data_IF_039254360039
#
_entry.id   IF_039254360039
#
_cell.length_a   1.000
_cell.length_b   1.000
_cell.length_c   1.000
_cell.angle_alpha   90.00
_cell.angle_beta   90.00
_cell.angle_gamma   90.00
#
_symmetry.space_group_name_H-M   'P 1'
#
loop_
_entity.id
_entity.type
_entity.pdbx_description
1 polymer ?
#
# COMPACT_ATOMS: atom_id res chain seq x y z
N UNK A 1 27.45 -8.51 3.53
CA UNK A 1 27.22 -7.08 3.42
C UNK A 1 25.70 -6.46 3.75
N UNK A 2 25.26 -7.28 4.68
CA UNK A 2 23.28 -7.05 4.74
C UNK A 2 22.97 -6.52 5.91
N UNK A 3 24.07 -5.91 6.80
CA UNK A 3 23.57 -5.38 8.15
C UNK A 3 23.59 -3.61 7.78
N UNK A 4 24.33 -2.82 6.88
CA UNK A 4 24.33 -1.27 6.57
C UNK A 4 22.96 -1.10 5.90
N UNK A 5 22.26 -1.86 5.16
CA UNK A 5 20.73 -1.41 4.34
C UNK A 5 20.04 -1.10 5.43
N UNK A 6 19.84 -2.07 6.33
CA UNK A 6 18.61 -1.90 7.47
C UNK A 6 18.67 -0.45 8.19
N UNK A 7 19.66 0.05 9.21
CA UNK A 7 19.63 1.40 9.35
C UNK A 7 19.59 2.49 8.06
N UNK A 8 19.84 2.30 6.78
CA UNK A 8 19.50 3.35 5.77
C UNK A 8 17.89 4.02 5.41
N UNK A 9 17.60 4.50 5.02
CA UNK A 9 16.14 5.28 4.99
C UNK A 9 15.64 4.31 3.34
N UNK A 10 14.55 4.79 2.92
CA UNK A 10 14.09 4.21 1.89
C UNK A 10 14.79 4.47 0.97
N UNK A 11 15.14 5.92 0.62
CA UNK A 11 15.43 6.51 -0.03
C UNK A 11 17.14 5.95 -0.96
N UNK A 12 17.97 5.38 0.22
CA UNK A 12 19.16 5.71 0.74
C UNK A 12 19.11 3.79 0.24
N UNK A 13 17.81 3.05 0.33
CA UNK A 13 17.92 1.53 0.09
C UNK A 13 17.66 1.59 -1.59
N UNK A 14 16.69 2.45 -2.48
CA UNK A 14 16.80 2.75 -3.21
C UNK A 14 17.43 2.70 -4.40
N UNK A 15 18.51 3.88 -3.71
CA UNK A 15 19.76 4.41 -4.39
C UNK A 15 21.33 3.38 -4.45
N UNK A 16 20.93 2.46 -3.21
CA UNK A 16 21.91 1.34 -3.03
C UNK A 16 21.29 0.30 -4.18
N UNK A 17 20.64 -0.08 -4.55
CA UNK A 17 20.00 -0.95 -5.57
C UNK A 17 20.22 -0.37 -7.08
N UNK A 18 19.35 0.97 -7.20
CA UNK A 18 19.78 1.37 -8.77
C UNK A 18 21.85 1.61 -8.91
N UNK A 19 22.37 1.79 -7.58
CA UNK A 19 24.09 2.04 -7.56
C UNK A 19 24.47 0.67 -8.10
N UNK A 20 24.12 -0.88 -7.35
CA UNK A 20 24.61 -2.26 -7.32
C UNK A 20 23.59 -2.82 -8.87
N UNK A 21 22.58 -2.37 -9.67
CA UNK A 21 22.35 -2.78 -10.60
C UNK A 21 22.90 -3.08 -11.79
N UNK A 22 22.66 -3.94 -12.45
CA UNK A 22 23.67 -4.40 -14.07
C UNK A 22 23.24 -3.43 -14.98
N UNK A 23 24.17 -3.24 -15.84
CA UNK A 23 23.71 -2.26 -16.85
C UNK A 23 22.81 -2.61 -17.71
N UNK A 24 22.45 -3.88 -17.51
CA UNK A 24 21.47 -4.46 -18.42
C UNK A 24 19.84 -3.98 -17.52
N UNK A 25 20.03 -4.03 -16.28
CA UNK A 25 18.97 -3.80 -15.67
C UNK A 25 18.54 -4.63 -14.51
N UNK A 26 17.74 -4.86 -13.78
CA UNK A 26 17.41 -6.32 -13.10
C UNK A 26 16.22 -6.68 -13.26
N UNK A 27 15.79 -7.99 -12.58
CA UNK A 27 14.13 -8.31 -13.06
C UNK A 27 13.33 -7.53 -11.55
N UNK A 28 12.22 -7.92 -11.90
CA UNK A 28 10.67 -6.91 -10.63
C UNK A 28 11.38 -7.97 -9.56
N UNK A 29 11.11 -9.27 -9.77
CA UNK A 29 11.53 -10.30 -8.88
C UNK A 29 12.61 -9.83 -7.91
N UNK A 30 14.01 -9.71 -8.52
CA UNK A 30 15.16 -8.88 -7.74
C UNK A 30 14.85 -7.72 -6.92
N UNK A 31 14.54 -6.68 -8.32
CA UNK A 31 14.10 -5.57 -6.88
C UNK A 31 13.31 -6.24 -5.60
N UNK A 32 12.02 -6.65 -5.71
CA UNK A 32 11.37 -6.90 -4.72
C UNK A 32 12.14 -7.62 -3.30
N UNK A 33 12.99 -8.36 -4.04
CA UNK A 33 13.90 -9.39 -3.35
C UNK A 33 14.62 -8.61 -2.98
N UNK A 34 15.57 -7.55 -3.45
CA UNK A 34 16.09 -6.76 -2.59
C UNK A 34 16.02 -5.57 -1.95
N UNK A 35 14.71 -5.36 -1.89
CA UNK A 35 13.54 -4.75 -1.04
C UNK A 35 13.24 -5.25 0.33
N UNK A 36 13.20 -6.66 0.15
CA UNK A 36 12.40 -7.42 1.50
C UNK A 36 11.20 -6.85 2.22
N UNK A 37 11.12 -6.86 3.29
CA UNK A 37 9.66 -6.39 4.04
C UNK A 37 9.37 -4.88 3.65
N UNK A 38 10.50 -4.34 3.14
CA UNK A 38 10.14 -3.09 2.88
C UNK A 38 9.08 -3.01 1.02
N UNK A 39 8.92 -4.32 0.78
CA UNK A 39 8.11 -4.07 -1.02
C UNK A 39 6.66 -4.35 -0.21
N UNK A 40 6.16 -4.81 0.58
CA UNK A 40 5.14 -4.58 0.97
C UNK A 40 4.31 -3.45 1.12
N UNK A 41 4.96 -2.61 1.85
CA UNK A 41 4.54 -0.93 1.74
C UNK A 41 4.87 -0.46 0.28
N UNK A 42 5.92 -0.49 -0.29
CA UNK A 42 5.96 0.21 -1.61
C UNK A 42 5.35 -0.18 -2.29
N UNK A 43 4.49 -1.47 -2.59
CA UNK A 43 3.52 -2.18 -3.83
C UNK A 43 1.92 -1.40 -3.05
N UNK A 44 1.77 -1.54 -1.66
CA UNK A 44 0.57 -1.22 -1.54
C UNK A 44 0.55 0.17 -1.35
N UNK A 45 1.55 0.95 -1.13
CA UNK A 45 1.72 2.82 -1.42
C UNK A 45 0.92 2.95 -2.84
N UNK A 46 1.90 2.16 -4.04
CA UNK A 46 2.38 2.57 -5.20
C UNK A 46 0.51 2.27 -5.71
N UNK A 47 -0.45 1.22 -5.02
CA UNK A 47 -1.51 0.46 -5.64
C UNK A 47 -2.70 1.62 -5.16
N UNK A 48 -2.38 2.12 -3.76
CA UNK A 48 -3.65 2.76 -3.11
C UNK A 48 -3.23 4.20 -4.01
N UNK A 49 -2.70 4.46 -4.03
CA UNK A 49 -2.54 5.89 -4.85
C UNK A 49 -3.71 6.08 -5.90
N UNK A 50 -4.02 5.95 -6.70
CA UNK A 50 -4.98 5.89 -7.73
C UNK A 50 -6.62 5.50 -7.12
N UNK A 51 -6.70 5.07 -5.80
CA UNK A 51 -7.57 4.68 -5.37
C UNK A 51 -7.74 6.20 -4.29
N UNK A 52 -7.31 6.73 -3.87
CA UNK A 52 -7.19 7.77 -3.83
C UNK A 52 -7.76 9.16 -3.87
N UNK A 53 -7.67 9.27 -5.06
CA UNK A 53 -8.26 10.48 -6.35
C UNK A 53 -9.75 9.79 -6.00
N UNK A 54 -10.25 11.50 -5.55
CA UNK A 54 -11.92 10.99 -5.80
C UNK A 54 -12.97 11.27 -7.17
N UNK A 55 -14.13 10.14 -7.25
CA UNK A 55 -14.72 9.83 -8.35
C UNK A 55 -14.10 8.72 -9.43
N UNK A 56 -13.27 8.14 -8.68
CA UNK A 56 -12.67 7.41 -9.62
C UNK A 56 -13.05 5.89 -9.78
N UNK A 57 -14.30 5.15 -10.82
CA UNK A 57 -15.04 4.52 -10.73
C UNK A 57 -14.50 3.04 -11.15
N UNK A 58 -14.57 1.86 -10.46
CA UNK A 58 -14.05 0.73 -11.30
C UNK A 58 -12.50 0.39 -10.61
N UNK A 59 -11.52 1.23 -11.00
CA UNK A 59 -10.33 1.03 -10.77
C UNK A 59 -10.34 0.56 -9.12
N UNK A 60 -10.52 1.53 -8.22
CA UNK A 60 -10.64 0.87 -6.90
C UNK A 60 -10.69 -0.50 -6.52
N UNK A 61 -12.21 -1.00 -7.37
CA UNK A 61 -12.24 -2.60 -6.89
C UNK A 61 -11.65 -3.45 -7.87
N UNK A 62 -10.86 -3.53 -8.74
CA UNK A 62 -9.51 -4.02 -9.58
C UNK A 62 -8.85 -3.73 -8.75
N UNK A 63 -7.97 -2.98 -7.95
CA UNK A 63 -6.63 -2.75 -7.50
C UNK A 63 -6.63 -3.48 -5.74
N UNK A 64 -8.09 -3.11 -5.41
CA UNK A 64 -8.56 -3.65 -3.70
C UNK A 64 -8.32 -5.21 -3.89
N UNK A 65 -8.43 -6.16 -5.18
CA UNK A 65 -8.14 -7.54 -5.03
C UNK A 65 -6.65 -7.94 -5.00
N UNK A 66 -5.76 -7.57 -5.77
CA UNK A 66 -4.62 -8.09 -5.45
C UNK A 66 -3.85 -7.30 -4.17
N UNK A 67 -4.37 -6.20 -3.87
CA UNK A 67 -3.83 -5.43 -2.75
C UNK A 67 -4.31 -6.02 -1.33
N UNK A 68 -5.56 -6.88 -1.44
CA UNK A 68 -5.86 -7.97 -0.11
C UNK A 68 -5.07 -9.08 -0.37
N UNK A 69 -4.91 -9.77 -1.38
CA UNK A 69 -3.77 -10.77 -1.67
C UNK A 69 -2.65 -10.41 -1.25
N UNK A 70 -1.66 -9.31 -1.26
CA UNK A 70 -0.86 -9.00 -0.92
C UNK A 70 -0.76 -8.20 0.80
N UNK A 71 -2.29 -7.62 0.90
CA UNK A 71 -2.19 -7.95 2.66
C UNK A 71 -2.52 -8.84 3.19
N UNK A 72 -2.74 -10.31 2.98
CA UNK A 72 -3.18 -11.68 3.70
C UNK A 72 -1.62 -11.80 3.70
N UNK A 73 -0.90 -12.22 2.89
CA UNK A 73 0.28 -12.62 2.38
C UNK A 73 1.52 -11.98 3.99
N UNK A 74 0.91 -10.09 3.97
CA UNK A 74 2.44 -9.96 4.88
C UNK A 74 1.11 -10.19 6.47
N UNK A 75 0.51 -10.65 6.79
CA UNK A 75 -0.96 -10.92 7.49
C UNK A 75 -0.16 -12.51 8.00
N UNK A 76 0.23 -13.30 7.29
CA UNK A 76 0.79 -14.60 7.09
C UNK A 76 2.54 -14.71 7.62
N UNK A 77 2.72 -13.47 7.42
CA UNK A 77 3.98 -12.82 8.00
C UNK A 77 5.45 -13.54 6.88
N UNK A 78 4.72 -13.07 5.76
CA UNK A 78 5.82 -13.74 4.69
C UNK A 78 6.78 -12.21 4.84
N UNK A 79 8.36 -12.46 4.35
CA UNK A 79 9.13 -11.77 4.27
C UNK A 79 9.05 -10.75 3.03
N UNK A 80 8.35 -11.06 2.06
CA UNK A 80 8.33 -10.79 0.85
C UNK A 80 7.11 -10.85 -0.02
N UNK A 81 6.17 -9.82 -0.84
CA UNK A 81 5.43 -10.13 -1.80
C UNK A 81 5.72 -11.31 -3.00
N UNK A 82 4.73 -12.11 -2.61
CA UNK A 82 4.87 -13.09 -3.87
C UNK A 82 4.50 -12.26 -5.02
N UNK A 83 5.16 -12.24 -6.27
CA UNK A 83 4.69 -12.02 -7.64
C UNK A 83 4.14 -12.68 -8.53
N UNK A 84 3.40 -12.80 -9.79
CA UNK A 84 2.92 -13.51 -10.80
C UNK A 84 4.63 -13.59 -11.43
N UNK A 85 4.69 -15.23 -12.04
CA UNK A 85 5.70 -15.03 -13.19
C UNK A 85 5.87 -14.43 -14.00
N UNK A 86 5.13 -13.64 -14.51
CA UNK A 86 5.18 -12.89 -15.34
C UNK A 86 5.36 -11.17 -15.04
N UNK A 87 5.36 -10.99 -13.91
CA UNK A 87 5.60 -9.70 -12.82
C UNK A 87 7.17 -9.75 -12.79
N UNK A 88 7.03 -11.16 -12.04
CA UNK A 88 8.78 -11.39 -11.44
C UNK A 88 9.60 -11.36 -12.49
N UNK A 89 9.34 -11.80 -14.39
CA UNK A 89 10.28 -11.93 -15.44
C UNK A 89 10.34 -10.70 -15.59
N UNK A 90 9.70 -9.36 -15.98
CA UNK A 90 10.08 -8.13 -16.11
C UNK A 90 11.09 -7.42 -15.69
N UNK A 91 12.40 -7.23 -16.58
CA UNK A 91 13.33 -6.71 -16.06
C UNK A 91 13.21 -4.49 -16.22
N UNK A 92 13.26 -3.89 -15.17
CA UNK A 92 13.62 -2.90 -15.01
C UNK A 92 15.08 -2.50 -15.23
N UNK A 93 15.05 -1.34 -16.61
CA UNK A 93 16.25 -1.17 -17.02
C UNK A 93 16.95 -0.28 -16.00
N UNK A 94 18.48 0.13 -16.15
CA UNK A 94 19.00 0.56 -14.98
C UNK A 94 18.48 2.37 -14.75
N UNK A 95 18.42 2.85 -16.46
CA UNK A 95 17.67 3.96 -16.72
C UNK A 95 16.50 4.06 -15.37
N UNK A 96 15.29 2.80 -15.23
CA UNK A 96 14.80 3.24 -14.94
C UNK A 96 14.66 3.12 -13.30
N UNK A 97 15.21 2.30 -12.67
CA UNK A 97 15.91 2.23 -11.16
C UNK A 97 16.34 3.69 -10.70
N UNK A 98 17.24 4.20 -11.36
CA UNK A 98 17.64 5.77 -11.48
C UNK A 98 16.58 6.67 -10.92
N UNK A 99 15.90 6.41 -12.50
CA UNK A 99 14.86 7.39 -11.94
C UNK A 99 13.51 7.28 -11.15
N UNK A 100 13.62 5.96 -10.79
CA UNK A 100 12.57 5.77 -9.66
C UNK A 100 13.45 6.52 -8.14
N UNK A 101 15.00 6.44 -7.99
CA UNK A 101 15.66 6.72 -6.78
C UNK A 101 15.82 8.04 -6.77
N UNK A 102 15.94 8.82 -8.31
CA UNK A 102 15.83 10.38 -8.09
C UNK A 102 14.49 10.70 -7.97
N UNK A 103 13.32 10.18 -8.26
CA UNK A 103 12.11 10.46 -8.28
C UNK A 103 11.75 10.75 -6.69
N UNK A 104 11.90 9.25 -6.05
CA UNK A 104 11.47 8.78 -4.80
C UNK A 104 12.42 10.24 -3.94
N UNK A 105 13.82 10.54 -4.14
CA UNK A 105 14.67 11.61 -3.58
C UNK A 105 13.90 12.78 -3.43
N UNK A 106 13.44 13.09 -4.68
CA UNK A 106 12.74 14.64 -5.03
C UNK A 106 11.28 14.56 -4.08
N UNK A 107 10.59 13.71 -4.39
CA UNK A 107 8.89 13.49 -3.76
C UNK A 107 8.96 12.88 -2.82
N UNK A 108 9.57 12.37 -1.80
CA UNK A 108 9.70 11.64 -0.56
C UNK A 108 10.72 11.83 0.28
N UNK A 109 12.02 12.47 0.09
CA UNK A 109 13.52 12.68 0.49
C UNK A 109 13.00 13.44 1.95
N UNK A 110 11.95 14.40 1.74
CA UNK A 110 11.63 15.04 2.75
C UNK A 110 11.05 14.23 3.99
N UNK A 111 10.34 12.94 3.72
CA UNK A 111 9.69 11.99 4.60
C UNK A 111 10.75 11.31 5.01
N UNK A 112 12.02 11.19 4.45
CA UNK A 112 13.23 10.69 5.35
C UNK A 112 13.69 11.10 5.97
N UNK A 113 13.66 12.93 6.03
CA UNK A 113 13.82 13.83 6.93
C UNK A 113 12.89 13.64 8.03
N UNK A 114 12.15 13.65 7.62
CA UNK A 114 10.97 13.56 8.90
C UNK A 114 10.33 12.42 9.82
N UNK A 115 10.80 10.86 9.41
CA UNK A 115 10.49 9.66 9.10
C UNK A 115 11.77 9.71 10.44
N UNK A 116 11.68 9.70 11.78
CA UNK A 116 12.73 9.70 12.28
C UNK A 116 11.92 8.24 13.01
N UNK A 117 12.42 6.78 13.01
CA UNK A 117 12.15 5.47 13.38
C UNK A 117 11.65 5.81 14.96
N UNK A 118 10.53 6.33 15.11
CA UNK A 118 9.19 6.45 15.88
C UNK A 118 8.59 5.46 16.20
N UNK A 119 8.17 4.82 18.09
CA UNK A 119 7.64 3.50 17.63
C UNK A 119 7.74 2.18 16.33
N UNK A 120 9.55 2.15 16.43
CA UNK A 120 9.68 0.66 15.87
C UNK A 120 8.92 -0.51 16.09
N UNK A 121 8.43 -0.92 17.62
CA UNK A 121 7.23 -1.65 18.01
C UNK A 121 5.96 -1.73 17.11
N UNK A 122 5.80 -0.49 16.70
CA UNK A 122 4.43 -0.65 15.51
C UNK A 122 4.98 -0.98 14.15
N UNK A 123 6.10 -1.01 14.16
CA UNK A 123 6.91 -1.49 12.66
C UNK A 123 7.54 -2.71 12.52
N UNK A 124 7.50 -3.42 13.60
CA UNK A 124 8.02 -4.72 14.03
C UNK A 124 7.34 -5.85 12.84
N UNK A 125 7.74 -7.53 13.05
CA UNK A 125 7.26 -8.35 12.06
C UNK A 125 5.84 -8.58 12.80
N UNK A 126 5.58 -8.62 14.41
CA UNK A 126 4.18 -8.98 14.37
C UNK A 126 3.02 -7.92 14.51
N UNK A 127 3.50 -6.43 14.66
CA UNK A 127 2.90 -5.61 14.02
C UNK A 127 2.50 -5.02 12.46
N UNK A 128 3.66 -5.56 11.41
CA UNK A 128 3.29 -5.96 10.43
C UNK A 128 1.93 -6.90 9.36
N UNK A 129 2.13 -7.99 10.43
CA UNK A 129 1.16 -9.19 10.55
C UNK A 129 0.14 -8.10 10.94
N UNK A 130 -0.62 -7.76 11.89
CA UNK A 130 -1.75 -7.30 12.27
C UNK A 130 -2.20 -5.91 11.57
N UNK A 131 -0.97 -5.11 11.09
CA UNK A 131 -1.64 -3.96 9.82
C UNK A 131 -2.11 -4.65 8.88
N UNK A 132 -1.36 -6.13 8.17
CA UNK A 132 -2.03 -7.13 7.28
C UNK A 132 -3.24 -7.47 6.91
N UNK A 133 -3.22 -7.71 8.38
CA UNK A 133 -4.99 -8.07 8.49
C UNK A 133 -5.78 -6.91 8.51
N UNK A 134 -5.49 -5.63 9.10
CA UNK A 134 -6.42 -5.05 8.74
C UNK A 134 -6.59 -4.20 7.85
N UNK A 135 -5.64 -4.27 6.46
CA UNK A 135 -5.50 -4.04 5.35
C UNK A 135 -6.04 -4.67 4.38
N UNK A 136 -6.60 -6.25 4.97
CA UNK A 136 -7.84 -6.86 4.55
C UNK A 136 -8.89 -5.44 4.57
N UNK A 137 -9.32 -5.94 5.42
CA UNK A 137 -10.40 -4.96 6.18
C UNK A 137 -10.73 -3.88 5.38
N UNK A 138 -9.56 -2.94 5.02
CA UNK A 138 -9.56 -1.52 4.54
C UNK A 138 -10.02 -2.09 2.52
N UNK A 139 -9.29 -3.33 1.84
CA UNK A 139 -9.57 -3.77 0.80
C UNK A 139 -11.03 -4.09 0.69
N UNK A 140 -11.65 -4.71 1.58
CA UNK A 140 -13.20 -5.71 1.87
C UNK A 140 -13.89 -4.62 1.39
N UNK A 141 -13.47 -3.06 2.39
CA UNK A 141 -14.51 -1.90 2.65
C UNK A 141 -14.19 -1.10 0.98
N UNK A 142 -13.32 -1.34 0.24
CA UNK A 142 -13.12 -1.03 -1.12
C UNK A 142 -13.68 -1.88 -2.42
N UNK A 143 -13.95 -3.03 -2.06
CA UNK A 143 -14.74 -3.89 -2.99
C UNK A 143 -16.06 -3.68 -2.98
N UNK A 144 -16.45 -3.33 -1.72
CA UNK A 144 -18.05 -2.67 -1.67
C UNK A 144 -18.01 -1.47 -2.86
N UNK A 145 -19.07 -1.49 -3.73
CA UNK A 145 -19.19 -0.48 -4.91
C UNK A 145 -20.62 0.52 -4.66
N UNK A 146 -19.77 1.23 -3.86
CA UNK A 146 -20.37 2.47 -3.05
C UNK A 146 -19.71 3.95 -3.13
N UNK A 147 -20.41 4.56 -3.94
CA UNK A 147 -19.87 5.47 -5.01
C UNK A 147 -19.09 6.48 -3.32
N UNK A 148 -18.38 7.37 -3.95
CA UNK A 148 -17.76 8.33 -2.89
C UNK A 148 -17.23 7.82 -1.73
N UNK A 149 -17.11 6.49 -1.62
CA UNK A 149 -16.70 5.74 -0.31
C UNK A 149 -15.05 5.11 -0.20
N UNK A 150 -14.63 4.67 -1.26
CA UNK A 150 -13.28 4.47 -1.66
C UNK A 150 -11.69 5.42 -1.57
N UNK A 151 -12.72 5.94 -1.29
CA UNK A 151 -11.26 7.02 -1.47
C UNK A 151 -10.52 7.38 -0.41
N UNK A 152 -11.33 7.49 1.11
CA UNK A 152 -11.11 7.23 2.12
C UNK A 152 -10.27 6.12 2.44
N UNK A 153 -10.85 5.33 2.47
CA UNK A 153 -10.00 3.78 2.95
C UNK A 153 -8.73 3.88 2.01
N UNK A 154 -8.63 4.25 0.88
CA UNK A 154 -7.82 3.82 0.05
C UNK A 154 -6.69 5.29 0.55
N UNK A 155 -6.64 6.52 0.85
CA UNK A 155 -5.76 7.18 1.91
C UNK A 155 -5.69 6.76 3.18
N UNK A 156 -6.14 6.39 4.17
CA UNK A 156 -5.84 5.38 4.98
C UNK A 156 -4.63 4.42 4.58
N UNK A 157 -5.05 3.89 4.07
CA UNK A 157 -4.06 2.18 3.52
C UNK A 157 -3.01 2.97 3.01
N UNK A 158 -3.08 4.02 2.24
CA UNK A 158 -1.56 4.92 1.36
C UNK A 158 -0.90 5.49 2.34
N UNK A 159 -1.32 6.26 3.33
CA UNK A 159 -0.56 6.94 4.71
C UNK A 159 -0.44 5.20 5.72
N UNK A 160 -1.04 4.86 5.81
CA UNK A 160 -0.07 3.52 6.46
C UNK A 160 0.67 2.67 6.12
N UNK A 161 0.50 2.67 4.26
CA UNK A 161 1.54 1.69 3.88
C UNK A 161 2.77 2.88 3.86
N UNK A 162 2.73 3.95 3.67
CA UNK A 162 4.21 5.07 3.45
C UNK A 162 4.32 4.92 5.01
N UNK A 163 4.09 4.58 6.06
CA UNK A 163 4.51 4.36 7.32
C UNK A 163 5.55 3.12 7.08
N UNK A 164 4.83 2.13 6.95
CA UNK A 164 5.65 0.86 6.81
C UNK A 164 6.84 0.91 6.24
N UNK A 165 6.78 1.72 4.84
CA UNK A 165 7.84 2.27 4.24
C UNK A 165 9.16 2.72 4.61
N UNK A 166 8.66 3.96 5.70
CA UNK A 166 9.63 4.62 6.24
C UNK A 166 9.59 4.17 7.75
N UNK A 167 9.47 3.32 7.91
CA UNK A 167 9.81 2.48 9.21
C UNK A 167 9.11 3.56 10.15
N UNK A 168 7.95 4.50 10.41
CA UNK A 168 7.31 5.62 11.14
C UNK A 168 5.93 4.48 11.56
N UNK A 169 6.00 4.57 13.17
CA UNK A 169 4.85 3.55 13.70
C UNK A 169 3.78 4.46 13.83
N UNK A 170 4.01 6.10 13.52
CA UNK A 170 2.47 7.35 13.65
C UNK A 170 2.28 7.09 12.40
N UNK A 171 2.89 7.48 11.42
CA UNK A 171 2.18 7.24 10.14
C UNK A 171 1.36 6.11 9.79
N UNK A 172 1.91 4.77 9.88
CA UNK A 172 1.12 3.31 10.67
C UNK A 172 -0.16 3.74 11.47
N UNK A 173 0.06 4.01 12.51
CA UNK A 173 -1.22 4.29 13.40
C UNK A 173 -2.25 5.44 12.84
N UNK A 174 -1.81 6.64 12.53
CA UNK A 174 -2.70 7.36 11.60
C UNK A 174 -3.39 7.07 10.54
N UNK A 175 -2.86 6.43 9.50
CA UNK A 175 -3.44 5.34 8.45
C UNK A 175 -4.54 4.42 9.54
N UNK A 176 -4.26 3.61 10.75
CA UNK A 176 -5.09 2.79 10.45
C UNK A 176 -6.04 3.18 11.62
N UNK A 177 -6.01 4.34 12.38
CA UNK A 177 -7.06 5.08 12.72
C UNK A 177 -8.03 5.73 12.24
N UNK A 178 -7.48 6.28 10.64
CA UNK A 178 -8.82 7.09 9.47
C UNK A 178 -9.09 5.99 9.19
N UNK A 179 -9.21 5.05 8.44
CA UNK A 179 -9.52 3.94 7.81
C UNK A 179 -10.73 3.06 9.17
N UNK A 180 -10.32 2.82 9.96
CA UNK A 180 -11.07 1.93 11.22
C UNK A 180 -11.75 2.70 11.58
N UNK A 181 -11.80 3.96 12.19
CA UNK A 181 -13.15 5.28 12.26
C UNK A 181 -14.08 5.30 11.26
N UNK A 182 -13.27 5.64 9.41
CA UNK A 182 -14.47 5.38 8.25
C UNK A 182 -15.16 3.74 8.05
N UNK A 183 -14.12 2.99 8.12
CA UNK A 183 -15.39 1.76 8.44
C UNK A 183 -16.20 1.63 9.58
N UNK A 184 -16.09 2.42 10.45
CA UNK A 184 -16.56 2.02 11.64
C UNK A 184 -17.93 2.84 11.37
N UNK A 185 -17.79 3.88 11.08
CA UNK A 185 -18.91 4.89 10.64
C UNK A 185 -19.69 4.28 9.47
N UNK A 186 -18.74 4.08 8.20
CA UNK A 186 -19.73 3.00 7.47
C UNK A 186 -20.77 1.73 7.69
N UNK A 187 -20.40 1.15 8.74
CA UNK A 187 -21.17 0.09 9.36
C UNK A 187 -21.81 0.58 10.29
N UNK A 188 -22.41 1.62 10.68
CA UNK A 188 -23.28 2.00 11.86
C UNK A 188 -24.09 3.31 10.88
N UNK A 189 -23.71 3.80 9.89
CA UNK A 189 -24.24 4.25 8.70
C UNK A 189 -25.21 3.41 8.38
N UNK A 190 -24.93 2.20 7.95
CA UNK A 190 -25.62 1.02 7.62
C UNK A 190 -26.44 0.31 8.10
N UNK A 191 -25.97 0.15 9.68
CA UNK A 191 -26.69 -0.51 10.35
C UNK A 191 -28.06 0.61 10.93
N UNK A 192 -28.16 1.58 10.66
CA UNK A 192 -29.26 2.58 11.15
C UNK A 192 -30.29 3.38 10.09
N UNK A 193 -29.49 3.20 8.99
CA UNK A 193 -30.08 3.68 7.40
C UNK A 193 -29.78 2.66 6.27
N UNK A 194 -29.75 1.51 6.63
CA UNK A 194 -29.50 0.21 5.97
C UNK A 194 -30.56 0.06 4.61
N UNK A 195 -32.02 0.41 4.79
CA UNK A 195 -32.83 0.38 3.84
C UNK A 195 -32.68 1.37 2.93
N UNK A 196 -32.26 2.49 2.70
CA UNK A 196 -32.24 3.40 2.25
C UNK A 196 -30.57 3.50 1.77
N UNK A 197 -29.60 2.99 2.54
CA UNK A 197 -28.51 2.59 1.67
C UNK A 197 -28.52 1.16 0.86
N UNK A 198 -29.19 0.38 0.35
CA UNK A 198 -29.29 -0.49 -0.57
C UNK A 198 -30.28 -0.46 -1.35
N UNK A 199 -31.17 0.88 -0.94
CA UNK A 199 -32.32 1.47 -2.46
C UNK A 199 -31.01 2.53 -3.48
N UNK A 200 -30.26 3.25 -2.67
CA UNK A 200 -29.55 3.93 -3.46
C UNK A 200 -28.17 3.07 -3.95
N UNK A 201 -27.64 1.59 -3.49
CA UNK A 201 -27.04 0.86 -4.22
C UNK A 201 -27.91 0.37 -5.19
N UNK A 202 -28.86 -0.25 -5.34
CA UNK A 202 -29.52 -0.65 -5.79
C UNK A 202 -29.67 0.04 -7.56
N UNK A 203 -30.27 1.28 -6.99
CA UNK A 203 -30.34 2.51 -8.04
C UNK A 203 -29.13 2.65 -8.86
N UNK A 204 -27.91 2.74 -8.18
CA UNK A 204 -26.67 3.02 -8.43
C UNK A 204 -26.42 1.66 -9.22
N UNK A 205 -26.34 -0.07 -9.05
CA UNK A 205 -26.35 -0.52 -10.40
C UNK A 205 -27.14 -0.71 -11.24
N UNK A 206 -28.42 -0.43 -11.07
CA UNK A 206 -29.55 -0.05 -12.46
C UNK A 206 -28.88 0.87 -12.81
N UNK A 207 -28.36 1.85 -13.01
CA UNK A 207 -27.95 3.01 -13.68
C UNK A 207 -26.45 2.93 -14.16
N UNK A 208 -25.54 1.52 -13.89
CA UNK A 208 -24.25 1.17 -14.58
C UNK A 208 -24.57 0.30 -15.42
N UNK A 209 -25.46 -1.07 -15.19
CA UNK A 209 -25.88 -2.04 -15.57
C UNK A 209 -27.17 -1.55 -16.75
N UNK A 210 -27.03 -1.50 -18.14
CA UNK A 210 -27.89 -0.74 -19.36
C UNK A 210 -28.78 -2.09 -19.29
#
# INVERSE_FOLDING_TARGET
MTETASRSGLISALEAIAADAPENGMSLGEFVDALGERAFGIILFAMALPISIPFLYGVPQIMALPMMALSAQMAMGRDEPWLPSRFKARTLSKQSLEGMARGGRKWFGWLEALARPRLTWLSGPTAERLVGAIFILFCASILVPLPATNTTPGIALAVAALGLLTRDGLLVLAGLVLGLVWITLLITLFLFFGDAAIDVLKDFIRSVLP
#
